data_IF_707783244995
#
_entry.id   IF_707783244995
#
_cell.length_a   1.000
_cell.length_b   1.000
_cell.length_c   1.000
_cell.angle_alpha   90.00
_cell.angle_beta   90.00
_cell.angle_gamma   90.00
#
_symmetry.space_group_name_H-M   'P 1'
#
loop_
_entity.id
_entity.type
_entity.pdbx_description
1 polymer ?
#
# COMPACT_ATOMS: atom_id res chain seq x y z
N UNK A 1 19.89 -1.25 -14.80
CA UNK A 1 18.36 -2.19 -13.66
C UNK A 1 17.64 -3.01 -15.07
N UNK A 2 17.37 -4.35 -14.58
CA UNK A 2 16.31 -4.87 -15.43
C UNK A 2 14.95 -4.51 -14.96
N UNK A 3 14.10 -5.32 -15.14
CA UNK A 3 12.32 -5.31 -14.88
C UNK A 3 12.65 -6.42 -13.04
N UNK A 4 12.10 -6.03 -11.82
CA UNK A 4 12.01 -6.83 -11.17
C UNK A 4 10.65 -7.45 -10.90
N UNK A 5 10.38 -8.60 -11.10
CA UNK A 5 9.11 -9.36 -10.53
C UNK A 5 9.11 -10.56 -9.15
N UNK A 6 7.82 -10.22 -8.27
CA UNK A 6 7.84 -11.14 -7.62
C UNK A 6 6.69 -11.80 -7.33
N UNK A 7 6.13 -12.35 -6.04
CA UNK A 7 5.13 -12.97 -5.39
C UNK A 7 5.41 -13.10 -3.90
N UNK A 8 3.97 -12.81 -2.95
CA UNK A 8 4.08 -13.63 -2.11
C UNK A 8 2.73 -13.95 -1.84
N UNK A 9 2.51 -15.18 -1.16
CA UNK A 9 1.53 -15.80 -0.66
C UNK A 9 1.80 -15.97 0.89
N UNK A 10 0.39 -16.19 1.45
CA UNK A 10 -0.07 -16.49 2.91
C UNK A 10 -1.01 -17.18 3.00
N UNK A 11 -1.35 -18.45 3.92
CA UNK A 11 -1.87 -18.88 4.33
C UNK A 11 -2.53 -18.91 6.08
N UNK A 12 -3.53 -18.87 6.51
CA UNK A 12 -4.12 -18.40 7.57
C UNK A 12 -5.41 -19.94 7.78
N UNK A 13 -5.28 -20.49 8.70
CA UNK A 13 -6.04 -21.50 9.23
C UNK A 13 -6.34 -21.53 10.51
N UNK A 14 -7.69 -21.24 11.10
CA UNK A 14 -7.89 -21.02 12.68
C UNK A 14 -8.56 -22.25 13.10
N UNK A 15 -7.82 -22.54 14.33
CA UNK A 15 -8.04 -23.86 14.77
C UNK A 15 -9.43 -23.87 15.12
N UNK A 16 -10.19 -23.11 15.78
CA UNK A 16 -11.69 -22.93 15.31
C UNK A 16 -12.10 -22.27 14.40
N UNK A 17 -13.50 -23.42 13.86
CA UNK A 17 -14.25 -22.00 12.76
C UNK A 17 -15.12 -21.10 13.50
N UNK A 18 -14.71 -20.23 12.33
CA UNK A 18 -15.09 -18.47 12.69
C UNK A 18 -16.05 -18.40 11.57
N UNK A 19 -16.63 -19.48 10.65
CA UNK A 19 -17.20 -18.99 9.46
C UNK A 19 -16.06 -18.48 8.20
N UNK A 20 -16.74 -17.72 7.38
CA UNK A 20 -15.89 -17.55 6.11
C UNK A 20 -14.76 -16.51 6.65
N UNK A 21 -14.35 -16.37 8.45
CA UNK A 21 -12.59 -15.90 8.78
C UNK A 21 -12.07 -17.22 9.39
N UNK A 22 -12.32 -18.38 8.85
CA UNK A 22 -11.47 -19.91 9.15
C UNK A 22 -10.44 -19.52 8.23
N UNK A 23 -10.57 -19.76 7.28
CA UNK A 23 -9.64 -19.93 6.05
C UNK A 23 -9.36 -18.38 5.63
N UNK A 24 -8.09 -17.92 5.35
CA UNK A 24 -7.71 -17.01 4.68
C UNK A 24 -6.49 -16.99 4.01
N UNK A 25 -6.84 -16.60 2.65
CA UNK A 25 -5.63 -16.70 1.90
C UNK A 25 -5.27 -15.53 1.18
N UNK A 26 -4.10 -15.40 1.25
CA UNK A 26 -3.23 -14.06 0.29
C UNK A 26 -2.31 -14.26 -1.38
N UNK A 27 -2.44 -13.65 -2.23
CA UNK A 27 -1.38 -13.53 -3.23
C UNK A 27 -1.49 -12.40 -3.62
N UNK A 28 -0.05 -11.76 -3.57
CA UNK A 28 0.46 -10.54 -3.97
C UNK A 28 1.49 -11.28 -5.26
N UNK A 29 1.13 -10.37 -5.97
CA UNK A 29 1.75 -10.53 -6.98
C UNK A 29 2.54 -8.97 -7.59
N UNK A 30 3.85 -8.64 -7.67
CA UNK A 30 4.40 -7.34 -7.65
C UNK A 30 5.33 -7.31 -9.22
N UNK A 31 5.77 -5.80 -9.32
CA UNK A 31 6.93 -5.85 -10.70
C UNK A 31 7.12 -4.35 -10.03
N UNK A 32 8.67 -4.47 -10.01
CA UNK A 32 9.42 -2.95 -10.02
C UNK A 32 9.87 -2.76 -10.93
N UNK A 33 10.30 -1.26 -11.26
CA UNK A 33 11.18 -1.16 -12.24
C UNK A 33 11.74 0.29 -12.07
N UNK A 34 13.21 0.76 -12.38
CA UNK A 34 13.19 2.04 -11.81
C UNK A 34 13.85 2.76 -13.44
N UNK A 35 13.31 3.59 -13.95
CA UNK A 35 13.39 4.12 -15.19
C UNK A 35 14.43 5.22 -14.78
N UNK A 36 15.18 5.26 -15.65
CA UNK A 36 16.55 6.35 -15.62
C UNK A 36 15.91 7.57 -16.19
N UNK A 37 15.21 8.06 -15.50
CA UNK A 37 14.78 9.39 -15.40
C UNK A 37 15.20 10.19 -14.52
N UNK A 38 15.88 11.46 -14.84
CA UNK A 38 16.68 12.32 -13.81
C UNK A 38 17.51 11.36 -12.68
N UNK A 39 17.30 11.49 -11.92
CA UNK A 39 17.64 11.01 -10.65
C UNK A 39 17.39 9.16 -10.18
N UNK A 40 16.58 8.81 -10.94
CA UNK A 40 15.95 7.55 -11.06
C UNK A 40 14.45 7.15 -10.77
N UNK A 41 13.51 7.05 -11.76
CA UNK A 41 12.13 7.03 -11.09
C UNK A 41 12.12 5.90 -10.69
N UNK A 42 11.71 5.30 -9.68
CA UNK A 42 11.15 3.99 -9.11
C UNK A 42 9.60 3.79 -9.53
N UNK A 43 9.39 2.83 -9.70
CA UNK A 43 7.72 2.61 -9.79
C UNK A 43 7.45 0.93 -9.54
N UNK A 44 6.76 0.72 -8.75
CA UNK A 44 5.85 -0.66 -8.35
C UNK A 44 4.40 -0.71 -8.46
N UNK A 45 4.51 -1.50 -9.03
CA UNK A 45 2.97 -2.03 -9.26
C UNK A 45 2.50 -3.28 -8.71
N UNK A 46 1.53 -3.52 -8.00
CA UNK A 46 1.41 -5.09 -7.16
C UNK A 46 -0.65 -4.89 -7.27
N UNK A 47 -0.41 -5.95 -7.34
CA UNK A 47 -2.10 -6.40 -7.52
C UNK A 47 -2.01 -8.23 -6.28
N UNK A 48 -2.84 -7.39 -5.17
CA UNK A 48 -2.66 -9.09 -4.05
C UNK A 48 -4.32 -8.99 -4.08
N UNK A 49 -4.86 -10.26 -4.55
CA UNK A 49 -6.16 -11.67 -3.98
C UNK A 49 -5.92 -11.77 -2.86
N UNK A 50 -6.94 -11.55 -1.99
CA UNK A 50 -7.55 -11.50 -0.86
C UNK A 50 -8.34 -12.47 -0.75
N UNK A 51 -8.45 -13.64 -0.40
CA UNK A 51 -9.94 -14.61 0.27
C UNK A 51 -10.11 -15.51 1.39
N UNK A 52 -11.38 -15.19 1.81
CA UNK A 52 -12.13 -15.53 3.21
C UNK A 52 -12.94 -16.77 2.60
N UNK A 53 -12.74 -17.99 3.28
CA UNK A 53 -13.89 -18.85 3.53
C UNK A 53 -13.98 -19.67 4.66
N UNK A 54 -15.01 -20.63 4.50
CA UNK A 54 -15.05 -21.34 5.69
C UNK A 54 -14.14 -22.74 5.77
N UNK A 55 -14.20 -22.87 4.35
CA UNK A 55 -13.25 -24.25 3.82
C UNK A 55 -12.01 -23.67 3.16
N UNK A 56 -10.72 -24.35 3.73
CA UNK A 56 -10.02 -24.03 2.61
C UNK A 56 -9.60 -24.41 1.45
N UNK A 57 -9.08 -22.79 0.18
CA UNK A 57 -9.19 -23.08 -1.15
C UNK A 57 -10.40 -23.44 -1.78
N UNK A 58 -11.35 -22.79 -1.23
CA UNK A 58 -13.07 -22.24 -1.66
C UNK A 58 -13.13 -21.17 -2.46
N UNK A 59 -12.25 -20.31 -2.36
CA UNK A 59 -12.22 -19.00 -3.10
C UNK A 59 -13.73 -18.56 -3.38
N UNK A 60 -14.13 -18.78 -2.46
CA UNK A 60 -15.66 -17.91 -2.34
C UNK A 60 -15.75 -16.25 -2.32
N UNK A 61 -15.14 -16.08 -1.41
CA UNK A 61 -15.11 -14.62 -1.47
C UNK A 61 -13.94 -14.34 -1.34
N UNK A 62 -13.47 -14.19 -2.51
CA UNK A 62 -12.59 -13.18 -3.24
C UNK A 62 -12.71 -11.92 -3.57
N UNK A 63 -11.68 -10.78 -2.92
CA UNK A 63 -11.54 -9.34 -3.30
C UNK A 63 -9.66 -9.53 -3.77
N UNK A 64 -10.22 -8.36 -5.00
CA UNK A 64 -8.57 -7.65 -5.38
C UNK A 64 -8.45 -6.12 -5.02
N UNK A 65 -6.85 -5.94 -4.67
CA UNK A 65 -6.35 -4.40 -4.70
C UNK A 65 -5.48 -4.56 -5.53
N UNK A 66 -5.76 -3.63 -6.70
CA UNK A 66 -3.80 -2.99 -7.07
C UNK A 66 -3.54 -2.34 -6.13
N UNK A 67 -1.74 -1.75 -6.33
CA UNK A 67 -1.50 -0.67 -5.61
C UNK A 67 -0.60 -0.39 -7.06
N UNK A 68 -0.38 0.78 -6.86
CA UNK A 68 1.39 1.72 -7.65
C UNK A 68 1.82 2.51 -6.91
N UNK A 69 3.16 2.28 -6.60
CA UNK A 69 4.11 3.02 -5.70
C UNK A 69 4.90 3.62 -6.91
N UNK A 70 5.18 5.03 -6.68
CA UNK A 70 5.70 5.87 -7.46
C UNK A 70 6.91 6.65 -6.06
N UNK A 71 8.21 6.33 -6.60
CA UNK A 71 8.84 7.07 -5.77
C UNK A 71 10.30 8.07 -6.45
N UNK A 72 10.51 9.18 -6.55
CA UNK A 72 11.17 10.37 -7.36
C UNK A 72 11.94 10.85 -6.31
N UNK A 73 13.60 10.30 -6.38
CA UNK A 73 14.67 11.44 -5.50
C UNK A 73 14.48 12.55 -6.49
N UNK A 74 14.17 13.64 -5.80
CA UNK A 74 14.53 14.81 -6.67
C UNK A 74 16.00 15.70 -6.24
N UNK A 75 16.95 14.70 -5.19
CA UNK A 75 18.00 14.89 -4.81
C UNK A 75 18.55 14.41 -3.98
N UNK A 76 19.58 14.54 -3.03
CA UNK A 76 20.45 14.08 -1.86
C UNK A 76 19.29 13.86 -0.21
N UNK A 77 18.75 14.61 -1.00
CA UNK A 77 18.21 15.41 0.40
C UNK A 77 16.27 15.73 -0.05
N UNK A 78 15.59 15.54 -0.96
CA UNK A 78 14.49 15.47 -0.87
C UNK A 78 14.25 14.37 -2.10
N UNK A 79 12.90 13.41 -1.69
CA UNK A 79 12.42 13.07 -2.49
C UNK A 79 10.47 13.19 -2.68
N UNK A 80 10.17 13.01 -3.22
CA UNK A 80 8.74 12.74 -3.48
C UNK A 80 8.13 11.31 -3.58
N UNK A 81 6.95 10.85 -3.10
CA UNK A 81 6.86 9.50 -3.34
C UNK A 81 5.44 9.58 -3.21
N UNK A 82 4.26 8.71 -4.11
CA UNK A 82 3.03 8.68 -4.20
C UNK A 82 3.22 7.67 -4.58
N UNK A 83 1.86 6.61 -3.52
CA UNK A 83 1.26 5.50 -3.66
C UNK A 83 -0.45 5.95 -3.70
N UNK A 84 -0.89 4.78 -4.71
CA UNK A 84 -2.53 4.55 -5.21
C UNK A 84 -2.89 3.31 -5.18
N UNK A 85 -4.49 3.03 -4.53
CA UNK A 85 -4.98 1.70 -4.20
C UNK A 85 -5.77 2.29 -5.12
N UNK A 86 -6.08 0.75 -5.52
CA UNK A 86 -7.94 0.74 -6.30
C UNK A 86 -8.03 -0.80 -5.78
N UNK A 87 -9.55 -0.74 -5.09
CA UNK A 87 -9.89 -1.56 -4.57
C UNK A 87 -11.06 -2.31 -5.50
N UNK A 88 -10.92 -3.08 -5.93
CA UNK A 88 -11.92 -4.00 -7.50
C UNK A 88 -13.61 -4.59 -6.94
N UNK A 89 -13.65 -4.42 -5.93
CA UNK A 89 -14.60 -4.89 -4.91
C UNK A 89 -15.25 -3.67 -4.61
N UNK A 90 -14.98 -2.68 -4.31
CA UNK A 90 -15.85 -1.33 -3.69
C UNK A 90 -15.53 -0.27 -4.62
N UNK A 91 -14.80 -0.60 -5.86
CA UNK A 91 -14.87 0.39 -6.95
C UNK A 91 -14.18 1.93 -6.20
N UNK A 92 -13.13 1.79 -5.76
CA UNK A 92 -12.81 3.06 -4.67
C UNK A 92 -11.66 3.04 -5.02
N UNK A 93 -11.11 4.52 -5.00
CA UNK A 93 -9.52 4.74 -5.50
C UNK A 93 -9.29 5.56 -4.09
N UNK A 94 -7.69 4.97 -3.73
CA UNK A 94 -6.94 6.07 -2.18
C UNK A 94 -5.74 6.56 -2.84
N UNK A 95 -5.38 7.89 -2.69
CA UNK A 95 -4.23 8.75 -2.78
C UNK A 95 -3.44 8.72 -1.84
N UNK A 96 -2.23 8.59 -1.93
CA UNK A 96 -1.28 9.14 -1.04
C UNK A 96 -0.23 9.90 -1.69
N UNK A 97 0.55 11.20 -1.26
CA UNK A 97 1.40 11.60 -1.88
C UNK A 97 2.33 12.25 -0.88
N UNK A 98 3.45 12.15 -0.63
CA UNK A 98 4.68 12.38 0.43
C UNK A 98 5.68 13.49 -0.51
N UNK A 99 5.75 14.38 0.35
CA UNK A 99 7.35 15.06 -0.18
C UNK A 99 7.95 15.26 1.26
N UNK A 100 9.03 15.08 1.13
CA UNK A 100 10.09 14.61 2.35
C UNK A 100 11.42 15.83 1.80
N UNK A 101 12.09 16.60 2.70
CA UNK A 101 12.98 17.15 2.64
C UNK A 101 13.82 16.83 4.01
N UNK A 102 15.14 16.58 3.71
CA UNK A 102 16.12 16.69 5.31
C UNK A 102 17.32 17.56 4.83
N UNK A 103 16.99 18.25 6.60
CA UNK A 103 17.83 19.34 6.65
C UNK A 103 19.14 18.67 7.74
N UNK A 104 19.63 19.58 8.02
CA UNK A 104 21.29 18.91 9.36
C UNK A 104 20.43 18.30 10.05
N UNK A 105 19.31 18.76 10.91
CA UNK A 105 18.60 18.46 11.99
C UNK A 105 17.62 17.73 12.23
N UNK A 106 16.70 18.21 11.06
CA UNK A 106 15.09 17.99 10.70
C UNK A 106 14.76 17.23 9.58
N UNK A 107 13.87 16.68 9.69
CA UNK A 107 13.46 15.87 7.85
C UNK A 107 11.67 16.54 8.63
N UNK A 108 11.66 17.17 7.41
CA UNK A 108 9.91 17.63 6.80
C UNK A 108 9.41 17.05 6.00
N UNK A 109 8.20 16.93 6.01
CA UNK A 109 7.18 15.74 5.61
C UNK A 109 6.28 16.73 4.97
N UNK A 110 5.65 16.69 3.64
CA UNK A 110 4.10 17.52 3.54
C UNK A 110 3.60 16.05 3.10
N UNK A 111 2.37 15.38 3.41
CA UNK A 111 1.35 14.66 2.84
C UNK A 111 0.47 14.79 2.35
N UNK A 112 -0.08 14.70 1.34
CA UNK A 112 -1.52 15.30 1.03
C UNK A 112 -2.40 13.74 0.74
N UNK A 113 -3.59 13.46 1.47
CA UNK A 113 -3.91 11.53 1.09
C UNK A 113 -5.49 11.79 0.82
N UNK A 114 -5.86 10.88 0.22
CA UNK A 114 -7.54 11.02 -0.21
C UNK A 114 -7.66 9.36 0.38
N UNK A 115 -8.57 9.39 1.02
CA UNK A 115 -9.16 7.80 1.57
C UNK A 115 -10.76 7.63 1.14
N UNK A 116 -11.55 6.84 0.41
CA UNK A 116 -12.61 6.21 0.48
C UNK A 116 -13.20 6.64 1.53
N UNK A 117 -14.76 6.38 1.50
CA UNK A 117 -15.56 6.14 2.94
C UNK A 117 -15.77 4.67 3.15
N UNK A 118 -16.05 3.74 2.27
CA UNK A 118 -15.54 2.54 2.17
C UNK A 118 -14.30 2.05 2.66
N UNK A 119 -13.52 1.57 3.54
CA UNK A 119 -12.53 1.05 3.96
C UNK A 119 -12.51 -0.23 3.87
N UNK A 120 -12.23 -0.95 2.98
CA UNK A 120 -12.10 -2.66 3.46
C UNK A 120 -10.77 -2.10 3.79
N UNK A 121 -10.61 -2.88 5.32
CA UNK A 121 -9.74 -3.25 5.59
C UNK A 121 -9.01 -4.76 5.15
N UNK A 122 -7.06 -4.30 4.39
CA UNK A 122 -6.81 -5.02 3.77
C UNK A 122 -5.49 -5.65 5.43
N UNK A 123 -5.38 -6.52 5.21
CA UNK A 123 -4.71 -6.96 6.52
C UNK A 123 -5.28 -6.04 7.86
N UNK A 124 -4.51 -6.55 8.56
CA UNK A 124 -4.99 -5.81 9.97
C UNK A 124 -3.92 -5.01 10.42
N UNK A 125 -3.73 -4.16 9.80
CA UNK A 125 -2.94 -3.01 9.83
C UNK A 125 -4.02 -2.12 10.86
N UNK A 126 -4.53 -1.98 11.95
CA UNK A 126 -4.95 -1.38 13.26
C UNK A 126 -3.93 0.03 13.30
N UNK A 127 -3.64 0.62 12.01
CA UNK A 127 -3.60 1.84 12.55
C UNK A 127 -4.87 2.75 13.04
N UNK A 128 -5.47 2.95 13.78
CA UNK A 128 -6.28 3.96 14.17
C UNK A 128 -6.36 5.40 14.11
N UNK A 129 -6.58 5.92 12.73
CA UNK A 129 -6.70 7.25 12.16
C UNK A 129 -6.71 7.01 10.84
N UNK A 130 -7.02 6.18 10.18
CA UNK A 130 -7.65 6.59 8.51
C UNK A 130 -8.65 7.50 8.56
N UNK A 131 -8.61 8.44 8.98
CA UNK A 131 -9.53 9.84 8.15
C UNK A 131 -10.21 9.26 6.80
N UNK A 132 -11.63 9.12 6.76
CA UNK A 132 -12.09 9.70 5.40
C UNK A 132 -12.57 10.70 4.47
N UNK A 133 -11.92 10.53 2.96
CA UNK A 133 -12.06 11.56 2.35
C UNK A 133 -10.54 12.36 2.07
N UNK A 134 -10.64 13.66 1.74
CA UNK A 134 -8.94 14.66 1.18
C UNK A 134 -8.41 14.71 2.65
N UNK A 135 -7.61 15.07 3.01
CA UNK A 135 -6.35 15.63 3.96
C UNK A 135 -5.09 15.23 3.68
N UNK A 136 -4.71 16.65 4.69
CA UNK A 136 -3.38 16.96 4.91
C UNK A 136 -2.08 16.93 5.80
N UNK A 137 -1.56 16.24 5.88
CA UNK A 137 -0.50 16.50 7.01
C UNK A 137 0.98 16.81 7.03
N UNK A 138 1.51 17.57 8.05
CA UNK A 138 2.46 17.76 8.27
C UNK A 138 3.37 17.63 9.37
N UNK A 139 4.58 16.97 9.03
CA UNK A 139 5.12 16.21 10.28
C UNK A 139 6.59 16.90 10.04
N UNK A 140 7.48 17.27 11.43
CA UNK A 140 8.39 17.30 11.54
C UNK A 140 9.39 16.63 12.78
N UNK A 141 10.30 16.31 12.10
CA UNK A 141 11.20 15.04 12.98
C UNK A 141 12.68 15.82 13.46
N UNK A 142 12.78 15.84 14.17
CA UNK A 142 14.43 16.52 14.85
C UNK A 142 14.94 15.17 14.92
N UNK A 143 16.16 15.45 14.71
CA UNK A 143 17.04 14.23 14.49
C UNK A 143 18.51 15.09 15.81
N UNK A 144 18.84 14.41 16.94
CA UNK A 144 19.89 14.38 17.82
C UNK A 144 20.81 13.81 17.39
#
# INVERSE_FOLDING_TARGET
>A
VGVGAWFETVHINKTKDVGVLTNQSYLTLGVDYTFAIGNGLGVTLENMTSTYDQKAFAFENSSNVTATSISYPLGLFNNISTMVYYSWKAEDISLFINYEHQYQKFTGYIMAYYNPKSQQSIGSISYENSFSGPGIRFMLVYNH
#
